data_IF_886935774344
#
_entry.id   IF_886935774344
#
_cell.length_a   1.000
_cell.length_b   1.000
_cell.length_c   1.000
_cell.angle_alpha   90.00
_cell.angle_beta   90.00
_cell.angle_gamma   90.00
#
_symmetry.space_group_name_H-M   'P 1'
#
loop_
_entity.id
_entity.type
_entity.pdbx_description
1 polymer ?
#
# COMPACT_ATOMS: atom_id res chain seq x y z
N UNK A 1 16.26 6.68 -0.90
CA UNK A 1 15.83 4.68 -0.59
C UNK A 1 14.68 4.75 -1.85
N UNK A 2 14.73 3.48 -2.44
CA UNK A 2 13.96 2.90 -3.38
C UNK A 2 12.46 2.10 -2.47
N UNK A 3 11.07 2.81 -3.33
CA UNK A 3 10.05 2.28 -2.94
C UNK A 3 9.52 2.28 -4.15
N UNK A 4 8.17 0.99 -3.85
CA UNK A 4 7.70 0.73 -4.95
C UNK A 4 5.65 1.13 -4.64
N UNK A 5 5.11 1.51 -5.73
CA UNK A 5 3.63 1.92 -5.59
C UNK A 5 3.20 1.14 -6.79
N UNK A 6 2.14 0.33 -6.09
CA UNK A 6 1.13 -0.86 -7.17
C UNK A 6 -0.19 -0.41 -6.84
N UNK A 7 -0.61 -0.34 -7.90
CA UNK A 7 -2.59 -0.22 -8.63
C UNK A 7 -2.98 -1.23 -8.75
N UNK A 8 -3.29 -1.72 -8.04
CA UNK A 8 -4.69 -3.44 -8.11
C UNK A 8 -6.30 -2.57 -8.48
N UNK A 9 -6.26 -3.37 -9.53
CA UNK A 9 -7.56 -2.51 -10.35
C UNK A 9 -7.56 -3.58 -11.49
N UNK A 10 -8.83 -4.16 -11.70
CA UNK A 10 -9.28 -4.89 -13.00
C UNK A 10 -9.44 -4.30 -14.20
N UNK A 11 -10.22 -2.50 -13.74
CA UNK A 11 -10.53 -1.70 -14.25
C UNK A 11 -9.05 -1.47 -15.35
N UNK A 12 -8.06 -0.61 -13.96
CA UNK A 12 -7.26 0.21 -14.50
C UNK A 12 -6.40 -0.21 -15.72
N UNK A 13 -6.12 -1.85 -15.05
CA UNK A 13 -5.09 -2.64 -15.83
C UNK A 13 -5.81 -2.34 -17.33
N UNK A 14 -6.84 -2.64 -17.39
CA UNK A 14 -7.41 -3.30 -18.58
C UNK A 14 -7.82 -1.73 -19.52
N UNK A 15 -7.35 -0.50 -18.81
CA UNK A 15 -7.70 0.94 -19.56
C UNK A 15 -8.87 0.76 -19.53
N UNK A 16 -9.88 0.90 -18.79
CA UNK A 16 -10.85 1.29 -18.69
C UNK A 16 -11.33 2.51 -18.08
N UNK A 17 -10.12 3.24 -17.07
CA UNK A 17 -9.80 4.40 -16.58
C UNK A 17 -8.43 4.66 -16.30
N UNK A 18 -7.91 5.71 -16.13
CA UNK A 18 -6.27 6.24 -15.58
C UNK A 18 -6.26 5.99 -14.43
N UNK A 19 -5.73 5.46 -14.11
CA UNK A 19 -4.64 5.44 -12.61
C UNK A 19 -4.44 6.53 -12.32
N UNK A 20 -5.35 6.51 -10.90
CA UNK A 20 -4.98 8.50 -10.42
C UNK A 20 -3.98 8.21 -8.98
N UNK A 21 -4.56 6.50 -8.33
CA UNK A 21 -4.27 6.46 -7.34
C UNK A 21 -2.75 6.03 -7.23
N UNK A 22 -1.92 5.64 -8.14
CA UNK A 22 -0.23 5.33 -7.97
C UNK A 22 0.41 6.83 -8.05
N UNK A 23 -0.22 7.20 -9.00
CA UNK A 23 0.99 8.70 -8.77
C UNK A 23 0.11 9.77 -7.62
N UNK A 24 -0.58 9.76 -7.34
CA UNK A 24 -1.10 9.92 -6.03
C UNK A 24 -0.27 9.91 -4.84
N UNK A 25 0.02 8.59 -4.47
CA UNK A 25 1.10 8.59 -3.38
C UNK A 25 1.95 8.96 -3.36
N UNK A 26 2.99 9.12 -4.71
CA UNK A 26 4.00 9.68 -5.10
C UNK A 26 4.16 11.55 -4.84
N UNK A 27 3.06 11.75 -5.45
CA UNK A 27 2.51 13.47 -5.20
C UNK A 27 2.63 13.63 -2.92
N UNK A 28 1.53 12.53 -2.35
CA UNK A 28 1.56 12.90 -1.08
C UNK A 28 2.71 12.59 -0.11
N UNK A 29 3.91 11.49 -0.71
CA UNK A 29 5.39 11.21 -0.16
C UNK A 29 6.16 12.76 -0.18
N UNK A 30 5.87 13.21 -1.69
CA UNK A 30 7.02 14.41 -1.82
C UNK A 30 6.31 15.58 -0.83
N UNK A 31 4.87 15.68 -0.88
CA UNK A 31 5.22 16.93 -0.33
C UNK A 31 4.75 16.83 1.58
N UNK A 32 5.21 15.49 2.15
CA UNK A 32 5.39 15.08 3.35
C UNK A 32 7.36 15.10 3.53
N UNK A 33 7.90 15.04 2.18
CA UNK A 33 9.36 15.35 2.06
C UNK A 33 9.73 13.87 2.95
N UNK A 34 8.92 12.65 2.17
CA UNK A 34 9.34 11.63 2.22
C UNK A 34 10.72 11.52 1.63
N UNK A 35 11.91 10.58 1.78
CA UNK A 35 12.91 10.44 1.09
C UNK A 35 12.98 9.43 0.01
N UNK A 36 12.18 9.36 -1.11
CA UNK A 36 12.27 8.27 -1.66
C UNK A 36 13.15 8.72 -3.55
N UNK A 37 13.99 8.08 -3.51
CA UNK A 37 15.43 8.30 -4.79
C UNK A 37 14.84 7.46 -6.01
N UNK A 38 14.24 6.53 -5.76
CA UNK A 38 13.47 6.03 -7.21
C UNK A 38 12.17 4.93 -6.53
N UNK A 39 11.49 5.51 -8.04
CA UNK A 39 10.40 4.68 -8.06
C UNK A 39 10.18 3.51 -8.73
N UNK A 40 9.96 1.76 -8.37
CA UNK A 40 8.98 1.53 -9.03
C UNK A 40 7.68 1.45 -8.95
N UNK A 41 6.72 1.10 -10.21
CA UNK A 41 5.27 1.27 -10.85
C UNK A 41 4.77 0.00 -10.97
N UNK A 42 3.81 -0.22 -10.31
CA UNK A 42 2.84 -1.02 -11.15
C UNK A 42 1.35 -1.02 -11.31
N UNK A 43 0.53 -1.14 -12.30
CA UNK A 43 -0.91 -1.34 -12.57
C UNK A 43 -0.89 -2.82 -13.33
N UNK A 44 -1.53 -3.93 -11.79
CA UNK A 44 -2.10 -5.25 -12.39
C UNK A 44 -3.52 -5.29 -11.63
N UNK A 45 -4.20 -6.81 -12.45
CA UNK A 45 -5.27 -6.76 -11.98
C UNK A 45 -5.48 -7.20 -10.33
N UNK A 46 -6.53 -7.32 -10.20
CA UNK A 46 -7.13 -7.71 -8.70
C UNK A 46 -6.85 -9.38 -8.92
N UNK A 47 -5.80 -9.84 -8.94
CA UNK A 47 -5.33 -11.43 -9.14
C UNK A 47 -4.84 -11.78 -7.98
N UNK A 48 -4.91 -12.63 -6.85
CA UNK A 48 -3.94 -12.88 -5.97
C UNK A 48 -2.82 -13.50 -5.94
N UNK A 49 -2.40 -14.32 -7.03
CA UNK A 49 -1.31 -14.97 -7.03
C UNK A 49 -0.28 -14.29 -8.01
N UNK A 50 -0.44 -12.81 -8.56
CA UNK A 50 -0.15 -12.18 -9.33
C UNK A 50 0.80 -11.03 -8.20
N UNK A 51 -0.09 -10.24 -7.55
CA UNK A 51 0.03 -9.68 -6.38
C UNK A 51 0.65 -10.20 -5.40
N UNK A 52 1.05 -11.32 -5.55
CA UNK A 52 1.67 -12.12 -3.95
C UNK A 52 3.24 -12.29 -4.71
N UNK A 53 3.23 -12.49 -6.39
CA UNK A 53 4.49 -13.11 -6.91
C UNK A 53 4.73 -11.49 -7.20
N UNK A 54 4.14 -10.58 -7.38
CA UNK A 54 4.73 -8.94 -7.48
C UNK A 54 5.45 -8.12 -6.19
N UNK A 55 4.36 -8.71 -5.24
CA UNK A 55 5.23 -8.64 -3.70
C UNK A 55 6.73 -9.09 -3.26
N UNK A 56 6.52 -10.61 -3.31
CA UNK A 56 7.68 -11.28 -3.30
C UNK A 56 8.73 -10.32 -3.86
N UNK A 57 8.90 -9.92 -5.63
CA UNK A 57 9.69 -9.40 -6.43
C UNK A 57 10.42 -8.36 -5.62
N UNK A 58 9.62 -7.13 -5.48
CA UNK A 58 9.80 -5.90 -5.02
C UNK A 58 10.44 -5.62 -3.91
N UNK A 59 10.42 -6.80 -2.65
CA UNK A 59 11.03 -7.07 -1.72
C UNK A 59 12.11 -7.75 -1.77
N UNK A 60 12.08 -9.08 -2.01
CA UNK A 60 13.28 -10.11 -2.48
C UNK A 60 14.53 -9.14 -3.38
N UNK A 61 14.33 -9.37 -4.51
CA UNK A 61 14.40 -8.98 -5.60
C UNK A 61 15.26 -7.70 -6.11
N UNK A 62 14.32 -7.14 -5.95
CA UNK A 62 14.22 -5.17 -6.41
C UNK A 62 14.54 -4.47 -5.07
N UNK A 63 14.93 -5.17 -3.91
CA UNK A 63 15.08 -4.56 -2.34
C UNK A 63 14.48 -2.99 -2.64
N UNK A 64 13.03 -2.82 -2.35
CA UNK A 64 12.10 -1.54 -2.43
C UNK A 64 12.00 -2.05 -0.56
N UNK A 65 12.31 -0.86 -0.33
CA UNK A 65 12.51 -0.62 1.13
C UNK A 65 10.59 -0.30 2.05
N UNK A 66 10.39 0.34 0.89
CA UNK A 66 8.56 0.39 1.14
C UNK A 66 8.09 -0.13 0.13
N UNK A 67 6.82 -0.43 -0.19
CA UNK A 67 5.74 -1.08 -1.12
C UNK A 67 4.58 -0.36 -0.86
N UNK A 68 4.31 0.47 -1.44
CA UNK A 68 2.56 0.78 -1.24
C UNK A 68 1.32 0.39 -2.03
N UNK A 69 0.84 -0.54 -2.03
CA UNK A 69 -0.51 -0.76 -2.80
C UNK A 69 -1.60 0.26 -2.58
N UNK A 70 -2.11 0.15 -3.27
CA UNK A 70 -3.84 1.32 -3.54
C UNK A 70 -4.58 0.31 -4.32
N UNK A 71 -5.94 -0.19 -3.36
CA UNK A 71 -7.48 -0.62 -4.18
C UNK A 71 -7.19 -2.32 -4.09
N UNK A 72 -8.64 -2.91 -4.25
CA UNK A 72 -8.65 -4.03 -3.61
C UNK A 72 -8.57 -4.69 -2.61
N UNK A 73 -9.13 -3.57 -1.10
CA UNK A 73 -9.26 -3.55 0.17
C UNK A 73 -10.64 -3.73 0.73
N UNK A 74 -11.76 -4.08 0.17
CA UNK A 74 -12.95 -3.89 0.23
C UNK A 74 -13.43 -5.50 0.68
N UNK A 75 -15.15 -5.58 0.72
CA UNK A 75 -15.56 -6.82 0.82
C UNK A 75 -15.82 -7.50 -0.10
N UNK A 76 -15.63 -6.85 -1.89
CA UNK A 76 -16.06 -7.45 -2.68
C UNK A 76 -15.32 -8.96 -3.71
N UNK A 77 -15.85 -10.07 -3.81
CA UNK A 77 -15.21 -11.18 -4.57
C UNK A 77 -13.76 -10.89 -4.77
N UNK A 78 -13.62 -10.09 -5.77
CA UNK A 78 -12.41 -9.73 -6.51
C UNK A 78 -11.08 -8.68 -5.78
N UNK A 79 -11.96 -8.41 -4.48
CA UNK A 79 -10.83 -7.70 -3.60
C UNK A 79 -9.91 -8.44 -2.53
N UNK A 80 -9.10 -8.78 -2.94
CA UNK A 80 -8.18 -9.81 -2.37
C UNK A 80 -6.32 -8.98 -2.50
N UNK A 81 -6.03 -7.76 -1.91
CA UNK A 81 -4.97 -7.45 -1.77
C UNK A 81 -4.68 -7.75 -0.39
N UNK A 82 -5.52 -8.06 0.70
CA UNK A 82 -5.30 -7.88 2.42
C UNK A 82 -4.91 -9.58 2.17
N UNK A 83 -5.45 -10.59 1.87
CA UNK A 83 -4.59 -12.16 1.30
C UNK A 83 -3.76 -11.93 0.98
N UNK A 84 -3.66 -11.55 -0.39
CA UNK A 84 -2.11 -11.64 -0.97
C UNK A 84 -1.06 -10.89 0.18
N UNK A 85 -1.26 -9.68 0.90
CA UNK A 85 -0.09 -9.24 1.60
C UNK A 85 0.06 -10.11 2.54
N UNK A 86 -1.00 -10.57 3.28
CA UNK A 86 -0.78 -11.54 4.89
C UNK A 86 -0.11 -12.60 4.10
N UNK A 87 -0.70 -13.63 2.97
CA UNK A 87 0.52 -14.36 2.37
C UNK A 87 1.84 -14.15 2.21
N UNK A 88 2.57 -13.38 1.77
CA UNK A 88 3.81 -12.46 1.74
C UNK A 88 4.35 -11.86 2.86
N UNK A 89 4.00 -11.84 3.63
CA UNK A 89 4.51 -10.70 5.01
C UNK A 89 4.82 -12.14 5.90
N UNK A 90 6.27 -11.64 6.80
CA UNK A 90 6.44 -12.05 8.18
C UNK A 90 6.30 -11.98 9.19
N UNK A 91 5.81 -10.76 9.56
CA UNK A 91 5.37 -10.19 10.42
C UNK A 91 4.40 -8.98 9.72
N UNK A 92 2.62 -9.34 10.67
CA UNK A 92 2.06 -8.03 10.39
C UNK A 92 2.02 -6.97 11.13
N UNK A 93 1.51 -5.67 10.52
CA UNK A 93 1.59 -4.72 11.74
C UNK A 93 -0.29 -4.15 11.25
N UNK A 94 -0.98 -4.48 12.01
CA UNK A 94 -2.21 -3.97 12.09
C UNK A 94 -3.19 -2.68 12.22
N UNK A 95 -2.28 -2.25 13.43
CA UNK A 95 -2.18 -1.04 13.93
C UNK A 95 -2.57 0.16 12.65
N UNK A 96 -1.58 0.14 11.07
CA UNK A 96 -1.61 0.65 9.92
C UNK A 96 -3.41 0.74 9.63
N UNK A 97 -3.89 -0.89 9.61
CA UNK A 97 -5.10 -0.99 9.21
C UNK A 97 -5.82 0.14 9.81
N UNK A 98 -5.77 0.05 10.84
CA UNK A 98 -6.71 0.02 12.46
C UNK A 98 -6.95 1.59 12.36
N UNK A 99 -5.59 2.24 11.77
CA UNK A 99 -5.47 3.67 11.91
C UNK A 99 -6.37 3.99 10.69
N UNK A 100 -6.41 4.03 10.00
CA UNK A 100 -6.83 4.00 8.53
C UNK A 100 -8.33 4.07 8.62
N UNK A 101 -8.67 3.07 9.54
CA UNK A 101 -10.55 3.17 9.73
C UNK A 101 -11.01 3.77 10.21
N UNK A 102 -10.41 3.90 11.25
CA UNK A 102 -10.70 5.12 12.46
C UNK A 102 -10.30 6.87 11.85
N UNK A 103 -9.26 7.07 11.57
CA UNK A 103 -9.65 7.90 10.71
C UNK A 103 -10.11 8.69 9.79
N UNK A 104 -11.06 7.48 8.55
CA UNK A 104 -11.72 7.93 7.78
C UNK A 104 -12.71 7.73 8.00
N UNK A 105 -13.38 7.04 9.16
CA UNK A 105 -14.86 6.94 9.45
C UNK A 105 -15.62 8.11 9.84
N UNK A 106 -14.82 8.98 10.32
CA UNK A 106 -16.01 10.37 10.78
C UNK A 106 -16.29 11.00 9.38
N UNK A 107 -15.51 10.99 8.27
CA UNK A 107 -15.87 11.70 7.06
C UNK A 107 -16.86 10.42 6.19
N UNK A 108 -16.46 9.22 6.29
CA UNK A 108 -16.81 7.88 5.31
C UNK A 108 -16.91 7.06 6.12
N UNK A 109 -18.26 6.76 6.85
CA UNK A 109 -18.68 5.68 7.91
C UNK A 109 -18.89 4.60 7.53
N UNK A 110 -18.48 4.22 5.81
CA UNK A 110 -18.05 3.13 4.95
C UNK A 110 -16.72 2.75 5.07
N UNK A 111 -15.75 3.60 5.84
CA UNK A 111 -14.28 3.30 5.79
C UNK A 111 -14.17 2.13 6.78
N UNK A 112 -15.16 1.57 7.68
CA UNK A 112 -15.19 0.21 8.46
C UNK A 112 -14.49 -0.93 7.69
N UNK A 113 -15.64 -0.83 6.60
CA UNK A 113 -15.37 -1.95 5.55
C UNK A 113 -13.84 -2.47 5.09
N UNK A 114 -13.00 -1.68 4.69
CA UNK A 114 -11.90 -1.98 4.41
C UNK A 114 -11.17 -2.61 4.94
N UNK A 115 -10.49 -3.53 4.55
CA UNK A 115 -9.65 -4.66 5.25
C UNK A 115 -7.90 -5.16 4.68
N UNK A 116 -7.50 -3.68 4.55
CA UNK A 116 -6.17 -3.18 4.45
C UNK A 116 -5.51 -3.05 5.61
N UNK A 117 -4.27 -3.86 5.68
CA UNK A 117 -3.06 -4.33 6.36
C UNK A 117 -1.67 -3.69 6.50
N UNK A 118 -1.00 -4.10 6.60
CA UNK A 118 0.49 -3.65 6.84
C UNK A 118 1.31 -4.82 7.24
N UNK A 119 3.13 -4.88 6.92
CA UNK A 119 3.60 -5.57 7.66
C UNK A 119 5.03 -5.90 7.09
N UNK A 120 5.94 -6.61 7.50
CA UNK A 120 7.37 -6.60 7.18
C UNK A 120 7.64 -7.88 5.76
N UNK A 121 8.61 -7.73 5.35
CA UNK A 121 8.99 -8.82 4.56
C UNK A 121 10.47 -8.72 4.68
N UNK A 122 11.28 -9.26 5.46
CA UNK A 122 13.01 -9.37 4.95
C UNK A 122 13.07 -7.39 5.30
N UNK A 123 14.02 -6.93 5.02
CA UNK A 123 13.73 -5.25 5.31
C UNK A 123 12.98 -3.95 4.71
N UNK A 124 11.90 -4.83 3.89
CA UNK A 124 10.87 -4.52 3.12
C UNK A 124 9.55 -4.11 4.35
N UNK A 125 8.91 -2.83 4.27
CA UNK A 125 7.36 -2.42 4.83
C UNK A 125 6.66 -2.68 3.72
N UNK A 126 5.23 -3.50 3.78
CA UNK A 126 4.52 -3.65 2.80
C UNK A 126 3.09 -2.63 3.31
N UNK A 127 2.22 -1.65 2.79
CA UNK A 127 1.28 -1.04 3.67
C UNK A 127 0.48 -0.95 2.20
N UNK A 128 -0.92 -1.75 2.65
CA UNK A 128 -2.06 -0.95 1.88
C UNK A 128 -2.44 -0.03 2.05
N UNK A 129 -3.23 0.71 1.16
CA UNK A 129 -4.12 1.99 1.17
C UNK A 129 -5.46 2.14 0.34
N UNK A 130 -6.06 2.76 0.61
CA UNK A 130 -7.52 2.43 0.18
C UNK A 130 -7.58 3.26 -1.53
N UNK A 131 -8.12 2.56 -2.05
CA UNK A 131 -7.99 2.93 -3.83
C UNK A 131 -8.45 4.29 -3.93
N UNK A 132 -8.94 5.29 -3.57
CA UNK A 132 -9.54 6.30 -3.38
C UNK A 132 -8.48 7.61 -3.54
N UNK A 133 -8.32 8.16 -4.37
CA UNK A 133 -7.34 8.90 -4.20
C UNK A 133 -7.14 10.33 -3.31
N UNK A 134 -8.73 10.58 -3.12
CA UNK A 134 -8.83 11.53 -2.15
C UNK A 134 -8.28 10.72 -0.47
N UNK A 135 -8.67 9.85 -0.46
CA UNK A 135 -8.56 9.08 0.66
C UNK A 135 -7.39 8.51 1.14
N UNK A 136 -6.28 8.15 0.15
CA UNK A 136 -4.51 8.89 -0.06
C UNK A 136 -4.57 9.89 0.35
N UNK A 137 -4.92 10.89 -0.29
CA UNK A 137 -4.59 12.18 0.11
C UNK A 137 -4.69 12.00 2.14
N UNK A 138 -5.46 11.48 2.56
CA UNK A 138 -6.48 12.15 3.47
C UNK A 138 -5.57 11.12 4.64
N UNK A 139 -5.32 9.82 4.37
CA UNK A 139 -4.45 8.99 5.72
C UNK A 139 -3.09 8.95 5.64
N UNK A 140 -2.58 9.17 4.05
CA UNK A 140 -1.03 8.44 4.18
C UNK A 140 -0.30 9.35 5.20
N UNK A 141 -0.30 11.19 5.08
CA UNK A 141 0.23 11.57 5.75
C UNK A 141 -0.03 11.31 7.47
N UNK A 142 -0.85 10.95 8.11
CA UNK A 142 -1.15 9.95 9.53
C UNK A 142 0.10 8.90 9.45
N UNK A 143 0.35 8.35 8.02
CA UNK A 143 0.94 7.01 8.55
C UNK A 143 2.32 7.12 8.47
N UNK A 144 2.74 8.50 7.65
CA UNK A 144 4.62 9.07 7.40
C UNK A 144 4.98 8.85 8.69
N UNK A 145 4.84 9.44 9.98
CA UNK A 145 5.77 9.01 10.91
C UNK A 145 5.66 7.46 11.55
N UNK A 146 5.15 6.60 11.83
CA UNK A 146 5.33 5.36 11.68
C UNK A 146 5.74 4.29 10.86
N UNK A 147 5.88 5.06 9.36
CA UNK A 147 6.22 3.96 8.35
C UNK A 147 8.01 4.77 8.54
N UNK A 148 8.15 5.81 9.01
CA UNK A 148 10.08 6.20 8.63
C UNK A 148 10.66 5.51 10.34
N UNK A 149 9.38 5.47 11.16
CA UNK A 149 10.08 4.72 12.53
C UNK A 149 9.94 2.68 12.26
N UNK A 150 9.33 2.37 11.17
CA UNK A 150 9.20 0.87 10.91
C UNK A 150 10.74 1.01 9.97
N UNK A 151 10.72 1.80 9.13
CA UNK A 151 11.77 1.55 8.72
C UNK A 151 13.51 1.97 8.84
N UNK A 152 13.27 2.70 9.69
CA UNK A 152 14.55 2.77 10.69
C UNK A 152 15.12 1.22 11.29
N UNK A 153 14.41 0.94 11.63
CA UNK A 153 14.03 -0.53 12.63
C UNK A 153 14.26 -1.92 11.72
N UNK A 154 14.17 -1.46 10.43
CA UNK A 154 13.86 -2.97 9.25
C UNK A 154 15.81 -2.47 8.76
N UNK A 155 16.11 -1.32 9.05
CA UNK A 155 17.10 -0.96 8.52
C UNK A 155 18.03 -1.33 9.89
N UNK A 156 18.03 -1.54 10.63
CA UNK A 156 18.63 -2.07 11.88
C UNK A 156 19.45 -1.19 12.89
N UNK A 157 19.05 0.08 12.87
CA UNK A 157 19.30 1.14 13.87
C UNK A 157 18.47 0.53 15.50
#
# INVERSE_FOLDING_TARGET
>A
MKAARVTLSDRASAGVYEDRSGPEIARVLGECNFPVDEWMTALIPDEQAQIESLLRKLCDEDRCALVLTTGGTGPSRRDVTPEATRTVLERELPGFGEILRVSSFAKVPTAILSRATAGTRGRSLIVNLPGNPKAIGECLPLLVPAIREALRHLAGD
#
